data_IF_508567721550
#
_entry.id   IF_508567721550
#
_cell.length_a   1.000
_cell.length_b   1.000
_cell.length_c   1.000
_cell.angle_alpha   90.00
_cell.angle_beta   90.00
_cell.angle_gamma   90.00
#
_symmetry.space_group_name_H-M   'P 1'
#
loop_
_entity.id
_entity.type
_entity.pdbx_description
1 polymer ?
#
# COMPACT_ATOMS: atom_id res chain seq x y z
N UNK A 1 12.48 -12.81 -7.07
CA UNK A 1 12.16 -11.73 -6.35
C UNK A 1 13.53 -10.17 -6.70
N UNK A 2 14.84 -10.87 -6.55
CA UNK A 2 15.80 -9.33 -6.80
C UNK A 2 16.14 -8.64 -8.05
N UNK A 3 15.60 -9.53 -9.22
CA UNK A 3 16.13 -8.95 -10.61
C UNK A 3 15.13 -8.02 -10.85
N UNK A 4 13.82 -7.94 -10.49
CA UNK A 4 12.72 -6.75 -10.65
C UNK A 4 13.41 -5.52 -9.46
N UNK A 5 14.32 -5.49 -8.45
CA UNK A 5 14.64 -4.69 -7.43
C UNK A 5 15.74 -3.99 -8.48
N UNK A 6 16.47 -4.51 -9.54
CA UNK A 6 17.55 -4.20 -10.06
C UNK A 6 17.33 -3.34 -11.22
N UNK A 7 15.90 -3.62 -12.11
CA UNK A 7 15.25 -3.09 -12.84
C UNK A 7 14.77 -1.84 -11.95
N UNK A 8 14.83 -0.09 -13.18
CA UNK A 8 14.84 1.10 -12.25
C UNK A 8 13.15 1.36 -12.36
N UNK A 9 12.73 0.90 -10.98
CA UNK A 9 11.43 0.62 -10.52
C UNK A 9 11.30 1.47 -9.53
N UNK A 10 10.20 2.33 -9.68
CA UNK A 10 9.85 3.04 -8.36
C UNK A 10 9.23 2.32 -7.20
N UNK A 11 8.83 0.75 -6.80
CA UNK A 11 8.40 0.27 -5.87
C UNK A 11 9.22 0.54 -4.85
N UNK A 12 10.76 -0.13 -5.08
CA UNK A 12 11.25 -0.20 -4.16
C UNK A 12 11.56 0.73 -3.16
N UNK A 13 11.72 2.42 -3.89
CA UNK A 13 11.82 3.39 -2.64
C UNK A 13 10.57 3.70 -2.40
N UNK A 14 9.50 3.62 -3.34
CA UNK A 14 7.97 3.71 -2.39
C UNK A 14 8.10 2.96 -1.29
N UNK A 15 8.31 1.31 -1.87
CA UNK A 15 8.31 0.79 -0.25
C UNK A 15 9.02 0.75 1.09
N UNK A 16 10.24 1.19 0.76
CA UNK A 16 11.23 1.83 1.79
C UNK A 16 10.62 2.75 2.53
N UNK A 17 10.22 3.77 1.71
CA UNK A 17 9.58 4.98 2.25
C UNK A 17 8.24 4.95 3.02
N UNK A 18 7.03 3.96 2.02
CA UNK A 18 6.04 3.64 3.02
C UNK A 18 5.99 2.76 4.35
N UNK A 19 7.14 2.04 4.50
CA UNK A 19 7.42 1.48 5.49
C UNK A 19 8.01 1.92 6.61
N UNK A 20 8.68 2.37 6.57
CA UNK A 20 9.37 3.61 7.30
C UNK A 20 8.49 4.57 7.68
N UNK A 21 7.60 5.48 7.11
CA UNK A 21 6.28 6.58 7.13
C UNK A 21 5.50 5.62 8.17
N UNK A 22 5.08 4.61 7.71
CA UNK A 22 4.60 3.61 9.12
C UNK A 22 5.34 3.24 10.38
N UNK A 23 6.40 3.33 10.64
CA UNK A 23 7.56 3.13 11.28
C UNK A 23 7.29 4.56 12.37
N UNK A 24 7.36 5.72 11.97
CA UNK A 24 7.71 6.57 12.08
C UNK A 24 5.77 7.55 12.80
N UNK A 25 4.99 7.15 11.81
CA UNK A 25 3.85 7.19 12.55
C UNK A 25 3.89 6.69 13.52
N UNK A 26 3.53 5.23 13.94
CA UNK A 26 3.72 4.60 15.25
C UNK A 26 4.55 5.00 16.03
N UNK A 27 5.34 5.45 16.08
CA UNK A 27 6.67 6.26 16.89
C UNK A 27 5.82 7.41 17.10
N UNK A 28 4.48 8.33 16.36
CA UNK A 28 4.76 9.78 16.59
C UNK A 28 5.66 10.48 16.14
N UNK A 29 6.10 10.34 15.34
CA UNK A 29 6.92 11.12 15.04
C UNK A 29 6.14 11.72 13.24
N UNK A 30 5.62 12.28 13.62
CA UNK A 30 4.52 13.14 12.80
C UNK A 30 5.54 13.75 11.64
N UNK A 31 6.30 14.44 11.68
CA UNK A 31 7.07 15.13 10.70
C UNK A 31 7.63 14.34 9.48
N UNK A 32 8.56 13.57 10.43
CA UNK A 32 9.77 12.40 9.90
C UNK A 32 8.17 11.51 8.92
N UNK A 33 7.52 11.03 9.43
CA UNK A 33 6.65 9.96 8.41
C UNK A 33 6.08 10.91 7.58
N UNK A 34 5.59 11.97 7.57
CA UNK A 34 4.78 13.77 6.43
C UNK A 34 6.06 13.42 5.36
N UNK A 35 7.37 14.30 5.61
CA UNK A 35 8.64 14.11 4.93
C UNK A 35 8.39 12.45 3.89
N UNK A 36 8.43 11.08 4.34
CA UNK A 36 8.86 10.24 3.89
C UNK A 36 7.58 9.58 3.34
N UNK A 37 6.31 10.03 3.50
CA UNK A 37 5.18 10.10 2.46
C UNK A 37 5.14 10.95 1.13
N UNK A 38 5.62 11.69 1.74
CA UNK A 38 5.63 13.39 0.56
C UNK A 38 6.84 12.60 -0.75
N UNK A 39 8.37 12.09 -0.22
CA UNK A 39 8.84 11.76 -0.55
C UNK A 39 8.70 10.07 -1.94
N UNK A 40 7.62 9.62 -1.18
CA UNK A 40 6.68 8.23 -1.52
C UNK A 40 5.69 9.13 -2.87
N UNK A 41 5.53 10.31 -2.75
CA UNK A 41 4.18 10.49 -3.36
C UNK A 41 4.85 11.32 -4.85
N UNK A 42 6.34 11.77 -4.90
CA UNK A 42 7.02 12.06 -5.71
C UNK A 42 7.55 10.62 -6.91
N UNK A 43 7.21 9.15 -5.87
CA UNK A 43 7.87 8.32 -6.81
C UNK A 43 6.52 7.65 -6.93
N UNK A 44 5.46 7.80 -6.85
CA UNK A 44 3.94 7.05 -6.75
C UNK A 44 2.85 7.74 -6.66
N UNK A 45 1.72 7.42 -7.46
CA UNK A 45 0.12 8.13 -7.00
C UNK A 45 -0.11 7.52 -5.92
N UNK A 46 0.30 6.22 -5.83
CA UNK A 46 -0.40 5.23 -4.59
C UNK A 46 -0.17 5.96 -3.21
N UNK A 47 0.93 6.64 -3.27
CA UNK A 47 1.28 7.56 -1.89
C UNK A 47 0.14 7.87 -1.25
N UNK A 48 -0.85 8.70 -2.13
CA UNK A 48 -1.98 9.29 -1.69
C UNK A 48 -2.64 8.68 -0.50
N UNK A 49 -3.02 7.07 -0.76
CA UNK A 49 -2.99 6.37 0.40
C UNK A 49 -2.25 6.55 1.89
N UNK A 50 -1.07 6.56 1.89
CA UNK A 50 -0.23 7.51 3.11
C UNK A 50 -0.70 8.81 3.56
N UNK A 51 -1.14 9.69 2.72
CA UNK A 51 -1.04 11.14 2.85
C UNK A 51 -2.94 10.66 3.48
N UNK A 52 -3.85 10.14 3.15
CA UNK A 52 -4.88 9.72 3.28
C UNK A 52 -5.00 9.66 5.00
N UNK A 53 -4.28 8.51 5.17
CA UNK A 53 -3.68 7.55 6.77
C UNK A 53 -3.09 8.87 7.54
N UNK A 54 -2.36 9.71 7.39
CA UNK A 54 -1.52 10.99 8.12
C UNK A 54 -3.02 11.84 8.66
N UNK A 55 -3.69 12.23 7.24
CA UNK A 55 -4.37 13.00 7.38
C UNK A 55 -5.82 12.40 8.42
N UNK A 56 -6.14 10.74 8.46
CA UNK A 56 -7.05 10.37 9.61
C UNK A 56 -6.49 10.65 11.11
N UNK A 57 -4.90 10.24 10.73
CA UNK A 57 -4.46 10.23 11.89
C UNK A 57 -4.03 11.47 13.42
N UNK A 58 -4.03 12.82 12.04
CA UNK A 58 -4.22 13.95 12.29
C UNK A 58 -6.00 14.44 13.24
N UNK A 59 -6.62 13.93 12.56
CA UNK A 59 -8.30 14.27 12.78
C UNK A 59 -8.52 13.40 13.70
N UNK A 60 -8.23 12.04 14.33
CA UNK A 60 -7.84 11.08 15.37
C UNK A 60 -7.32 11.47 16.67
N UNK A 61 -6.06 12.30 16.28
CA UNK A 61 -5.12 12.53 17.30
C UNK A 61 -5.63 14.12 18.07
N UNK A 62 -6.66 15.16 17.16
CA UNK A 62 -7.60 15.85 17.20
C UNK A 62 -8.60 15.72 18.41
N UNK A 63 -9.53 14.93 17.53
CA UNK A 63 -10.67 13.99 18.66
C UNK A 63 -10.28 13.62 19.88
N UNK A 64 -9.34 12.80 20.38
CA UNK A 64 -8.43 12.73 21.44
C UNK A 64 -8.47 13.51 22.24
N UNK A 65 -7.58 14.72 21.67
CA UNK A 65 -7.28 15.91 22.69
C UNK A 65 -8.68 16.40 22.60
N UNK A 66 -9.77 17.17 21.92
CA UNK A 66 -11.62 17.50 22.19
C UNK A 66 -11.44 16.43 23.32
N UNK A 67 -11.36 15.21 23.28
CA UNK A 67 -12.43 14.63 24.37
C UNK A 67 -11.34 14.21 25.78
N UNK A 68 -10.97 14.37 26.17
CA UNK A 68 -9.73 14.82 26.82
C UNK A 68 -9.98 15.99 27.85
N UNK A 69 -10.16 16.85 27.35
CA UNK A 69 -10.69 18.29 27.41
C UNK A 69 -11.77 18.27 27.78
N UNK A 70 -12.75 17.65 27.27
CA UNK A 70 -14.26 17.83 27.97
C UNK A 70 -14.53 16.56 29.61
N UNK A 71 -14.08 15.69 29.27
CA UNK A 71 -13.90 14.35 30.13
C UNK A 71 -13.54 15.71 31.66
N UNK A 72 -12.77 16.40 31.65
CA UNK A 72 -12.31 16.95 33.05
C UNK A 72 -11.05 16.48 33.49
N UNK A 73 -10.11 16.26 32.45
CA UNK A 73 -8.85 15.92 33.04
C UNK A 73 -7.82 16.63 32.96
N UNK A 74 -8.29 17.93 33.15
CA UNK A 74 -7.31 19.24 33.45
C UNK A 74 -7.20 19.48 34.92
N UNK A 75 -6.14 18.47 35.60
CA UNK A 75 -5.21 19.40 36.33
C UNK A 75 -4.77 17.79 37.39
N UNK A 76 -3.38 17.59 37.59
CA UNK A 76 -2.77 16.85 38.21
C UNK A 76 -1.78 15.85 37.82
N UNK A 77 -1.30 16.10 36.84
CA UNK A 77 0.27 15.57 37.01
C UNK A 77 0.89 16.03 35.59
N UNK A 78 1.76 16.79 35.79
CA UNK A 78 3.03 17.31 34.71
C UNK A 78 3.76 15.39 34.69
N UNK A 79 3.06 14.57 34.05
CA UNK A 79 3.93 13.82 33.34
C UNK A 79 4.60 14.32 31.94
N UNK A 80 5.59 14.48 31.87
CA UNK A 80 6.74 14.44 31.06
C UNK A 80 6.39 13.33 30.15
N UNK A 81 5.97 12.99 29.81
CA UNK A 81 5.88 11.79 28.47
C UNK A 81 5.94 12.46 27.41
N UNK A 82 6.41 12.37 26.30
CA UNK A 82 7.64 13.42 25.05
C UNK A 82 6.17 13.35 24.36
N UNK A 83 4.82 13.77 24.47
CA UNK A 83 3.55 13.92 23.48
C UNK A 83 2.00 13.88 24.20
N UNK A 84 2.38 14.71 25.40
CA UNK A 84 0.67 15.43 25.87
C UNK A 84 0.50 16.66 25.36
N UNK A 85 1.13 17.52 25.04
CA UNK A 85 0.32 18.89 24.68
C UNK A 85 0.02 19.04 23.08
N UNK A 86 -1.02 20.27 22.89
CA UNK A 86 -1.47 20.81 21.40
C UNK A 86 -0.73 20.36 20.70
N UNK A 87 0.36 20.86 20.65
CA UNK A 87 1.69 20.10 19.91
C UNK A 87 1.49 19.03 18.87
N UNK A 88 1.38 17.95 19.65
CA UNK A 88 1.01 16.58 18.79
C UNK A 88 -0.29 16.57 17.69
N UNK A 89 -1.10 17.08 17.37
CA UNK A 89 -1.93 17.32 16.52
C UNK A 89 -1.28 18.41 15.60
N UNK A 90 -1.10 19.46 15.77
CA UNK A 90 -0.21 20.86 15.10
C UNK A 90 0.69 19.70 13.80
N UNK A 91 1.45 19.40 14.72
CA UNK A 91 2.29 18.22 14.20
C UNK A 91 2.01 17.04 13.17
N UNK A 92 0.93 16.60 13.25
CA UNK A 92 -0.09 15.44 12.23
C UNK A 92 -0.50 16.28 11.40
N UNK A 93 -1.03 17.28 11.22
CA UNK A 93 -1.63 18.50 10.39
C UNK A 93 -0.48 18.83 9.53
N UNK A 94 0.45 19.25 9.60
CA UNK A 94 1.91 19.81 9.70
C UNK A 94 2.49 18.68 8.63
N UNK A 95 2.54 17.58 9.28
CA UNK A 95 3.06 16.11 8.25
C UNK A 95 2.08 15.86 7.50
N UNK A 96 0.40 15.87 7.11
CA UNK A 96 -0.37 15.45 6.56
C UNK A 96 -0.05 16.83 5.26
N UNK A 97 -0.09 17.87 5.61
CA UNK A 97 0.17 18.88 4.83
C UNK A 97 1.54 18.70 4.15
N UNK A 98 2.63 18.63 4.58
CA UNK A 98 3.89 18.42 4.19
C UNK A 98 4.04 16.67 3.21
N UNK A 99 3.16 15.86 3.14
CA UNK A 99 3.32 14.68 2.64
C UNK A 99 2.23 14.84 1.17
N UNK A 100 1.15 16.04 1.32
CA UNK A 100 0.30 16.27 0.07
C UNK A 100 1.27 16.64 -1.00
N UNK A 101 2.01 18.07 -0.27
CA UNK A 101 2.41 18.71 -1.25
C UNK A 101 3.46 18.35 -2.16
N UNK A 102 4.36 17.69 -2.42
CA UNK A 102 5.05 17.10 -3.27
C UNK A 102 4.59 16.27 -4.10
N UNK A 103 3.35 15.22 -3.81
CA UNK A 103 2.75 14.69 -4.95
C UNK A 103 1.76 15.39 -5.90
N UNK A 104 0.95 16.93 -4.87
CA UNK A 104 0.40 17.95 -5.89
C UNK A 104 1.01 18.42 -6.75
N UNK A 105 2.76 18.45 -6.08
CA UNK A 105 3.35 19.78 -7.32
C UNK A 105 4.06 18.82 -8.97
N UNK A 106 3.94 17.35 -8.26
CA UNK A 106 4.31 16.78 -9.29
C UNK A 106 3.13 16.44 -10.08
N UNK A 107 1.90 16.34 -9.70
CA UNK A 107 0.99 16.16 -10.62
C UNK A 107 0.49 17.62 -11.28
N UNK A 108 0.58 18.70 -10.75
CA UNK A 108 0.71 19.72 -11.53
C UNK A 108 1.51 20.07 -12.33
N UNK A 109 2.87 19.75 -12.47
CA UNK A 109 4.07 19.86 -13.51
C UNK A 109 3.78 18.88 -14.35
N UNK A 110 3.11 17.41 -13.62
CA UNK A 110 3.23 16.35 -15.28
C UNK A 110 1.71 17.04 -15.75
N UNK A 111 0.90 17.19 -15.31
CA UNK A 111 -0.26 18.23 -16.16
C UNK A 111 0.19 19.25 -16.99
N UNK A 112 0.88 20.22 -16.53
CA UNK A 112 1.55 20.94 -17.79
C UNK A 112 2.26 20.72 -18.77
N UNK A 113 3.06 19.57 -18.69
CA UNK A 113 3.78 18.80 -19.86
C UNK A 113 3.21 18.13 -20.85
N UNK A 114 1.94 17.51 -19.94
CA UNK A 114 1.36 16.64 -20.56
C UNK A 114 -0.59 17.61 -21.72
N UNK A 115 -0.21 19.05 -21.23
CA UNK A 115 -1.22 19.86 -21.53
C UNK A 115 -2.14 19.37 -22.95
N UNK A 116 -1.30 18.92 -24.14
CA UNK A 116 -1.51 18.88 -25.52
C UNK A 116 -2.55 17.27 -25.39
N UNK A 117 -2.27 16.67 -24.43
CA UNK A 117 -2.86 15.28 -24.44
C UNK A 117 -3.76 14.80 -23.60
N UNK A 118 -4.42 16.31 -22.90
CA UNK A 118 -5.72 16.00 -22.07
C UNK A 118 -4.53 15.84 -20.77
N UNK A 119 -3.69 16.18 -20.33
CA UNK A 119 -3.19 16.87 -19.44
C UNK A 119 -2.41 15.31 -18.50
N UNK A 120 -2.13 15.15 -17.03
CA UNK A 120 -1.52 14.06 -16.67
C UNK A 120 -2.26 12.80 -17.02
N UNK A 121 -3.74 12.87 -16.35
CA UNK A 121 -4.97 12.14 -16.38
C UNK A 121 -4.92 11.40 -18.21
N UNK A 122 -5.22 12.47 -18.42
CA UNK A 122 -5.46 11.93 -20.46
C UNK A 122 -4.23 11.09 -20.76
N UNK A 123 -2.98 11.74 -20.62
CA UNK A 123 -2.03 10.50 -20.80
C UNK A 123 -2.28 9.52 -20.25
N UNK A 124 -2.35 9.54 -19.03
CA UNK A 124 -2.56 7.77 -18.13
C UNK A 124 -3.56 7.20 -18.78
N UNK A 125 -5.05 7.37 -19.16
CA UNK A 125 -5.69 7.48 -19.80
C UNK A 125 -5.90 6.57 -21.02
N UNK A 126 -5.12 7.22 -22.06
CA UNK A 126 -4.67 7.26 -23.58
C UNK A 126 -3.97 6.00 -23.61
N UNK A 127 -2.67 6.00 -22.51
CA UNK A 127 -1.46 5.24 -22.94
C UNK A 127 -1.78 3.96 -22.16
N UNK A 128 -2.48 3.94 -21.28
CA UNK A 128 -2.19 2.71 -19.94
C UNK A 128 -3.91 2.32 -19.53
N UNK A 129 -4.52 3.14 -19.93
CA UNK A 129 -6.55 3.02 -19.62
C UNK A 129 -6.09 2.84 -17.56
N UNK A 130 -5.43 3.63 -17.30
CA UNK A 130 -5.55 3.44 -15.49
C UNK A 130 -6.54 4.46 -15.18
N UNK A 131 -7.61 4.32 -15.84
CA UNK A 131 -8.98 5.18 -15.11
C UNK A 131 -9.60 4.56 -13.57
N UNK A 132 -10.17 5.02 -13.25
CA UNK A 132 -11.27 3.90 -12.27
C UNK A 132 -12.52 3.72 -12.88
N UNK A 133 -12.52 2.38 -12.71
CA UNK A 133 -13.48 1.51 -13.29
C UNK A 133 -14.37 1.10 -12.76
N UNK A 134 -14.27 0.96 -11.47
CA UNK A 134 -14.97 0.21 -10.57
C UNK A 134 -14.92 -1.62 -10.47
N UNK A 135 -13.89 -1.85 -10.90
CA UNK A 135 -13.15 -3.47 -11.08
C UNK A 135 -14.23 -4.34 -12.28
N UNK A 136 -14.62 -3.63 -13.20
CA UNK A 136 -15.07 -4.17 -14.21
C UNK A 136 -14.38 -5.01 -15.05
N UNK A 137 -12.58 -3.87 -15.10
CA UNK A 137 -11.81 -5.03 -15.91
C UNK A 137 -10.91 -6.14 -15.35
N UNK A 138 -11.26 -6.10 -14.09
CA UNK A 138 -10.30 -6.85 -13.12
C UNK A 138 -11.69 -8.06 -13.22
N UNK A 139 -12.85 -8.16 -13.56
CA UNK A 139 -13.79 -9.26 -13.47
C UNK A 139 -13.70 -9.86 -14.65
N UNK A 140 -13.45 -8.95 -15.84
CA UNK A 140 -13.64 -9.45 -17.19
C UNK A 140 -12.53 -10.11 -16.89
N UNK A 141 -11.06 -9.52 -16.73
CA UNK A 141 -9.80 -10.37 -16.73
C UNK A 141 -9.57 -11.80 -15.91
N UNK A 142 -10.64 -12.07 -14.66
CA UNK A 142 -10.68 -13.07 -14.28
C UNK A 142 -11.48 -14.07 -15.04
N UNK A 143 -12.52 -13.69 -15.39
CA UNK A 143 -13.39 -14.24 -16.57
C UNK A 143 -12.81 -14.81 -17.75
N UNK A 144 -12.06 -13.90 -18.45
CA UNK A 144 -11.55 -14.33 -19.84
C UNK A 144 -9.93 -15.02 -20.20
N UNK A 145 -9.69 -14.63 -18.71
CA UNK A 145 -8.19 -15.45 -18.80
C UNK A 145 -7.72 -15.71 -17.39
N UNK A 146 -8.29 -15.96 -16.24
CA UNK A 146 -7.52 -16.08 -15.15
C UNK A 146 -8.51 -18.03 -14.83
N UNK A 147 -9.71 -17.77 -14.98
CA UNK A 147 -10.18 -19.17 -14.80
C UNK A 147 -10.21 -20.08 -16.17
N UNK A 148 -9.76 -19.45 -17.48
CA UNK A 148 -9.34 -20.07 -18.82
C UNK A 148 -8.32 -21.12 -18.66
N UNK A 149 -8.22 -21.88 -18.68
CA UNK A 149 -7.30 -23.03 -18.99
C UNK A 149 -5.92 -22.76 -19.81
N UNK A 150 -4.75 -23.18 -19.17
CA UNK A 150 -3.88 -23.54 -20.21
C UNK A 150 -3.66 -23.72 -21.92
N UNK A 151 -3.60 -22.75 -22.86
CA UNK A 151 -3.74 -24.09 -24.00
C UNK A 151 -5.17 -23.14 -25.11
N UNK A 152 -6.22 -22.59 -23.86
CA UNK A 152 -7.56 -21.95 -24.75
C UNK A 152 -7.43 -20.45 -24.41
N UNK A 153 -6.10 -19.92 -24.98
CA UNK A 153 -5.57 -18.70 -25.02
C UNK A 153 -5.31 -17.87 -23.22
N UNK A 154 -5.29 -19.00 -22.40
CA UNK A 154 -4.71 -18.44 -20.98
C UNK A 154 -2.92 -18.19 -20.65
N UNK A 155 -2.21 -17.84 -20.14
CA UNK A 155 -1.03 -17.68 -20.14
C UNK A 155 -0.76 -18.15 -18.90
N UNK A 156 -0.07 -18.32 -18.00
CA UNK A 156 0.17 -18.74 -16.89
C UNK A 156 0.49 -17.59 -16.38
N UNK A 157 1.52 -16.64 -16.55
CA UNK A 157 1.45 -14.94 -16.55
C UNK A 157 0.25 -14.41 -16.37
N UNK A 158 -0.76 -14.45 -17.05
CA UNK A 158 -2.42 -13.96 -16.30
C UNK A 158 -2.73 -14.73 -15.37
N UNK A 159 -2.97 -15.93 -15.43
CA UNK A 159 -3.20 -16.84 -14.56
C UNK A 159 -2.52 -16.21 -13.03
N UNK A 160 -1.28 -16.20 -12.84
CA UNK A 160 -0.76 -15.35 -11.90
C UNK A 160 -0.98 -14.29 -11.26
N UNK A 161 -1.55 -12.91 -12.75
CA UNK A 161 -1.90 -12.30 -11.96
C UNK A 161 -2.91 -11.74 -11.75
N UNK A 162 -4.72 -13.10 -11.91
CA UNK A 162 -5.57 -13.05 -11.55
C UNK A 162 -5.81 -13.57 -10.09
N UNK A 163 -4.48 -14.87 -10.05
CA UNK A 163 -4.94 -15.48 -8.49
C UNK A 163 -4.21 -14.38 -7.49
N UNK A 164 -3.32 -13.58 -7.96
CA UNK A 164 -2.25 -12.48 -6.68
C UNK A 164 -3.56 -11.29 -6.55
N UNK A 165 -4.73 -11.05 -7.63
CA UNK A 165 -5.81 -9.58 -7.23
C UNK A 165 -6.81 -10.98 -6.51
N UNK A 166 -7.15 -12.24 -6.37
CA UNK A 166 -8.02 -12.69 -5.24
C UNK A 166 -7.26 -13.11 -4.04
N UNK A 167 -6.18 -13.10 -3.82
CA UNK A 167 -5.33 -13.61 -2.72
C UNK A 167 -5.13 -11.96 -2.21
N UNK A 168 -5.09 -11.15 -3.14
CA UNK A 168 -5.18 -9.81 -2.19
C UNK A 168 -6.43 -8.74 -1.88
N UNK A 169 -7.26 -10.05 -2.60
CA UNK A 169 -8.65 -9.32 -1.85
C UNK A 169 -9.17 -10.37 -0.70
N UNK A 170 -8.89 -11.66 -0.44
CA UNK A 170 -9.11 -12.88 0.21
C UNK A 170 -7.93 -12.11 1.80
N UNK A 171 -6.65 -11.66 1.61
CA UNK A 171 -6.25 -11.10 2.40
C UNK A 171 -6.53 -9.57 3.18
N UNK A 172 -6.96 -9.04 2.81
CA UNK A 172 -7.36 -7.56 2.66
C UNK A 172 -9.24 -8.24 3.90
N UNK A 173 -9.85 -9.15 3.27
CA UNK A 173 -10.85 -9.38 3.98
C UNK A 173 -10.46 -10.24 5.31
N UNK A 174 -9.61 -11.67 5.13
CA UNK A 174 -8.86 -11.51 6.35
C UNK A 174 -8.62 -11.14 7.27
N UNK A 175 -7.80 -10.20 7.11
CA UNK A 175 -6.84 -8.82 7.78
C UNK A 175 -8.36 -8.20 8.60
N UNK A 176 -9.15 -8.26 8.19
CA UNK A 176 -10.51 -7.18 9.08
C UNK A 176 -10.54 -8.29 10.57
N UNK A 177 -9.99 -9.60 10.36
CA UNK A 177 -9.87 -10.17 11.75
C UNK A 177 -9.28 -9.71 12.97
N UNK A 178 -7.90 -9.63 12.92
CA UNK A 178 -6.98 -9.15 13.34
C UNK A 178 -7.50 -7.80 13.61
N UNK A 179 -7.92 -6.70 12.80
CA UNK A 179 -8.09 -5.24 12.67
C UNK A 179 -9.11 -5.26 13.72
N UNK A 180 -10.07 -6.39 14.04
CA UNK A 180 -11.48 -5.83 14.53
C UNK A 180 -10.74 -6.68 16.12
N UNK A 181 -9.88 -7.16 16.32
CA UNK A 181 -8.97 -8.11 17.40
C UNK A 181 -8.33 -7.20 18.28
N UNK A 182 -8.17 -5.73 17.62
CA UNK A 182 -6.81 -4.98 17.69
C UNK A 182 -5.14 -5.89 17.50
N UNK A 183 -5.18 -6.63 16.72
CA UNK A 183 -3.68 -7.44 17.02
C UNK A 183 -3.57 -6.30 15.77
N UNK A 184 -4.31 -6.19 14.57
CA UNK A 184 -3.84 -5.21 13.44
C UNK A 184 -3.83 -4.04 13.49
N UNK A 185 -2.78 -2.81 13.84
CA UNK A 185 -3.38 -0.94 13.56
C UNK A 185 -3.91 -0.91 12.23
N UNK A 186 -4.70 -0.36 12.48
CA UNK A 186 -5.57 0.43 11.61
C UNK A 186 -4.62 1.57 10.71
N UNK A 187 -3.44 1.95 11.39
CA UNK A 187 -2.45 2.87 10.76
C UNK A 187 -1.60 1.94 9.95
N UNK A 188 -1.71 0.91 9.81
CA UNK A 188 -1.10 -0.43 9.33
C UNK A 188 -2.33 -0.96 7.99
N UNK A 189 -3.17 -0.77 8.32
CA UNK A 189 -4.60 -1.82 7.88
C UNK A 189 -4.97 -0.87 6.40
N UNK A 190 -5.28 0.45 7.17
CA UNK A 190 -6.14 1.44 5.81
C UNK A 190 -4.82 2.20 4.99
N UNK A 191 -3.62 2.16 4.45
CA UNK A 191 -3.07 2.49 3.60
C UNK A 191 -2.86 1.01 2.85
N UNK A 192 -2.76 0.17 3.28
CA UNK A 192 -2.55 -1.40 2.26
C UNK A 192 -3.80 -1.59 1.81
N UNK A 193 -5.08 -1.50 2.37
CA UNK A 193 -6.44 -1.88 1.57
C UNK A 193 -6.38 -0.63 0.63
N UNK A 194 -5.95 0.49 1.10
CA UNK A 194 -6.24 1.74 -0.03
C UNK A 194 -5.30 0.92 -1.15
N UNK A 195 -4.46 0.99 -1.12
CA UNK A 195 -3.60 0.36 -2.45
C UNK A 195 -4.10 -0.76 -2.88
N UNK A 196 -4.40 -1.52 -2.63
CA UNK A 196 -5.20 -2.79 -2.99
C UNK A 196 -6.00 -2.33 -3.91
N UNK A 197 -7.33 -1.46 -3.17
CA UNK A 197 -8.27 -0.96 -3.49
C UNK A 197 -8.00 0.05 -5.11
N UNK A 198 -7.13 0.65 -5.14
CA UNK A 198 -6.40 1.08 -6.20
C UNK A 198 -6.12 0.55 -7.46
N UNK A 199 -5.80 -0.44 -7.46
CA UNK A 199 -5.30 -2.18 -8.17
C UNK A 199 -6.27 -2.61 -8.21
N UNK A 200 -7.50 -2.92 -7.35
CA UNK A 200 -8.65 -3.97 -8.29
C UNK A 200 -9.81 -3.09 -8.71
N UNK A 201 -9.70 -1.93 -8.82
CA UNK A 201 -11.06 -1.21 -9.04
C UNK A 201 -10.28 0.13 -9.75
N UNK A 202 -9.44 0.39 -10.86
CA UNK A 202 -8.62 0.63 -11.63
C UNK A 202 -8.89 -0.26 -12.77
N UNK A 203 -8.73 0.05 -14.35
CA UNK A 203 -8.79 -0.16 -15.28
C UNK A 203 -6.91 -0.54 -15.34
N UNK A 204 -6.58 -0.85 -16.66
CA UNK A 204 -4.89 -0.95 -16.87
C UNK A 204 -4.16 -2.04 -17.14
N UNK A 205 -2.79 -2.09 -17.11
CA UNK A 205 -2.16 -3.41 -17.23
C UNK A 205 -2.51 -4.26 -16.36
N UNK A 206 -3.42 -5.71 -16.40
CA UNK A 206 -2.98 -6.58 -15.68
C UNK A 206 -2.15 -7.28 -14.89
N UNK A 207 -1.36 -8.06 -16.35
CA UNK A 207 -0.07 -8.83 -15.94
C UNK A 207 0.54 -7.78 -14.84
N UNK A 208 0.19 -6.77 -14.73
CA UNK A 208 1.29 -5.89 -14.45
C UNK A 208 1.59 -6.04 -12.96
N UNK A 209 0.01 -6.18 -12.24
CA UNK A 209 -0.55 -5.66 -10.98
C UNK A 209 0.24 -6.90 -9.95
N UNK A 210 0.79 -7.72 -9.68
CA UNK A 210 1.36 -8.62 -9.20
C UNK A 210 2.40 -7.27 -8.48
N UNK A 211 3.33 -6.71 -8.79
CA UNK A 211 4.40 -5.87 -8.64
C UNK A 211 3.62 -5.26 -7.69
N UNK A 212 2.36 -4.28 -7.93
CA UNK A 212 1.81 -3.12 -7.05
C UNK A 212 1.20 -3.57 -5.62
N UNK A 213 1.19 -4.43 -6.00
CA UNK A 213 -0.05 -5.55 -4.61
C UNK A 213 1.29 -6.02 -3.44
N UNK A 214 2.73 -5.86 -3.54
CA UNK A 214 3.71 -6.52 -2.88
C UNK A 214 3.34 -5.79 -1.31
N UNK A 215 2.93 -4.71 -1.49
CA UNK A 215 3.50 -3.61 -0.55
C UNK A 215 1.63 -4.13 0.86
N UNK A 216 0.73 -4.05 -0.03
CA UNK A 216 -0.28 -4.96 0.91
C UNK A 216 -0.61 -6.35 1.37
N UNK A 217 0.76 -7.16 0.38
CA UNK A 217 0.53 -8.61 0.87
C UNK A 217 1.41 -8.39 2.25
N UNK A 218 2.66 -7.46 2.08
CA UNK A 218 3.47 -7.89 3.28
C UNK A 218 2.92 -6.89 4.57
N UNK A 219 2.56 -6.11 4.69
CA UNK A 219 1.86 -5.44 5.18
C UNK A 219 0.44 -6.11 6.43
N UNK A 220 -0.21 -6.48 5.40
CA UNK A 220 -1.88 -7.68 6.13
C UNK A 220 -1.36 -8.49 6.32
N UNK A 221 -0.27 -9.67 5.64
CA UNK A 221 -0.16 -10.94 6.43
C UNK A 221 0.66 -11.04 7.87
N UNK A 222 1.16 -10.14 8.25
CA UNK A 222 1.91 -9.34 9.64
C UNK A 222 1.49 -9.78 10.85
N UNK A 223 0.18 -9.65 11.00
CA UNK A 223 -0.26 -10.47 12.26
C UNK A 223 -0.27 -12.06 12.23
N UNK A 224 -0.05 -12.22 11.32
CA UNK A 224 -0.52 -13.69 11.19
C UNK A 224 0.58 -14.61 10.97
N UNK A 225 1.68 -14.29 10.07
CA UNK A 225 3.19 -14.40 10.77
C UNK A 225 3.18 -14.41 11.69
N UNK A 226 3.26 -13.36 12.29
CA UNK A 226 3.74 -12.48 13.67
C UNK A 226 3.08 -13.42 14.99
N UNK A 227 1.63 -13.90 14.51
CA UNK A 227 0.79 -15.02 15.29
C UNK A 227 1.59 -16.39 14.95
N UNK A 228 2.05 -16.86 14.22
CA UNK A 228 2.80 -18.40 13.54
C UNK A 228 4.10 -18.45 14.27
N UNK A 229 5.03 -17.27 14.23
CA UNK A 229 6.39 -17.30 14.31
C UNK A 229 6.53 -17.73 16.13
N UNK A 230 5.58 -16.98 16.63
CA UNK A 230 5.11 -17.00 18.06
C UNK A 230 4.77 -17.90 18.61
N UNK A 231 3.83 -19.15 18.07
CA UNK A 231 3.24 -20.19 18.63
C UNK A 231 3.91 -21.17 18.34
N UNK A 232 4.50 -21.14 16.82
CA UNK A 232 5.43 -22.35 16.70
C UNK A 232 6.43 -22.16 16.54
N UNK A 233 7.09 -21.11 16.50
CA UNK A 233 8.43 -20.60 16.39
C UNK A 233 9.34 -21.71 15.11
N UNK A 234 10.20 -21.90 15.17
CA UNK A 234 10.79 -22.57 13.90
C UNK A 234 10.24 -23.21 12.93
N UNK A 235 9.45 -24.30 13.40
CA UNK A 235 8.25 -24.94 12.81
C UNK A 235 7.72 -24.46 11.73
N UNK A 236 7.08 -23.06 12.23
CA UNK A 236 6.70 -22.42 11.16
C UNK A 236 7.31 -21.47 10.26
N UNK A 237 7.91 -20.62 10.91
CA UNK A 237 9.06 -20.01 10.54
C UNK A 237 9.96 -20.39 9.03
N UNK A 238 10.62 -21.30 9.56
CA UNK A 238 11.38 -21.73 8.30
C UNK A 238 10.84 -22.39 7.42
N UNK A 239 9.41 -23.58 7.12
CA UNK A 239 8.72 -23.80 5.80
C UNK A 239 8.17 -22.75 5.34
N UNK A 240 8.11 -21.51 6.14
CA UNK A 240 7.20 -20.38 5.51
C UNK A 240 8.20 -19.63 4.55
N UNK A 241 9.80 -19.09 5.40
CA UNK A 241 10.57 -18.27 4.83
C UNK A 241 10.82 -19.08 3.58
N UNK A 242 11.27 -20.48 3.71
CA UNK A 242 11.45 -21.43 2.23
C UNK A 242 10.49 -21.49 1.37
N UNK A 243 9.25 -21.87 1.46
CA UNK A 243 7.96 -21.31 0.80
C UNK A 243 8.13 -20.17 0.01
N UNK A 244 8.37 -18.73 0.87
CA UNK A 244 8.54 -17.76 0.00
C UNK A 244 9.55 -17.33 -0.59
N UNK A 245 10.32 -17.56 -0.29
CA UNK A 245 11.86 -18.04 -1.27
C UNK A 245 11.55 -18.88 -2.50
N UNK A 246 11.31 -19.95 -2.25
CA UNK A 246 10.84 -20.62 -3.52
C UNK A 246 9.88 -20.83 -4.32
N UNK A 247 8.84 -20.21 -3.83
CA UNK A 247 7.33 -19.59 -4.65
C UNK A 247 8.02 -18.47 -5.26
N UNK A 248 8.50 -17.45 -4.56
CA UNK A 248 8.88 -16.39 -5.20
C UNK A 248 10.11 -15.92 -6.51
N UNK A 249 10.75 -17.46 -6.02
CA UNK A 249 11.85 -17.67 -7.16
C UNK A 249 11.15 -18.11 -8.45
N UNK A 250 10.24 -18.78 -8.55
CA UNK A 250 9.46 -19.78 -9.67
C UNK A 250 8.67 -18.55 -10.25
N UNK A 251 7.96 -18.02 -9.25
CA UNK A 251 7.25 -17.15 -9.76
C UNK A 251 7.58 -15.95 -10.69
N UNK A 252 8.86 -15.40 -10.16
CA UNK A 252 9.47 -14.59 -10.61
C UNK A 252 10.40 -14.69 -11.94
N UNK A 253 10.96 -16.17 -12.15
CA UNK A 253 12.29 -16.65 -12.90
C UNK A 253 10.79 -17.20 -14.06
N UNK A 254 9.29 -17.22 -14.20
CA UNK A 254 8.10 -17.49 -15.15
C UNK A 254 7.75 -16.35 -15.47
N UNK A 255 7.62 -15.24 -14.63
CA UNK A 255 7.27 -13.75 -14.97
C UNK A 255 8.50 -13.44 -15.88
N UNK A 256 9.61 -13.67 -15.75
CA UNK A 256 10.69 -12.66 -16.55
C UNK A 256 11.23 -13.58 -17.50
N UNK A 257 11.07 -14.88 -17.66
CA UNK A 257 11.89 -15.75 -18.67
C UNK A 257 10.53 -16.50 -19.55
N UNK A 258 9.81 -17.10 -19.95
CA UNK A 258 8.95 -17.47 -20.40
C UNK A 258 7.96 -16.95 -20.73
N UNK A 259 7.59 -15.78 -19.93
CA UNK A 259 6.17 -14.90 -20.29
C UNK A 259 6.66 -13.88 -21.64
N UNK A 260 5.69 -13.56 -22.49
CA UNK A 260 6.12 -13.21 -23.38
C UNK A 260 5.81 -11.70 -22.61
N UNK A 261 4.74 -11.18 -22.11
CA UNK A 261 4.82 -9.40 -21.41
C UNK A 261 5.86 -9.44 -20.20
N UNK A 262 6.44 -9.91 -20.20
CA UNK A 262 7.83 -9.82 -19.09
C UNK A 262 7.71 -8.18 -19.31
N UNK A 263 7.75 -7.70 -18.03
CA UNK A 263 8.48 -6.10 -17.95
C UNK A 263 9.24 -6.29 -17.28
#
# INVERSE_FOLDING_TARGET
MSAVYWMPYSESLFGVCAVWCLVMLRRHRFLAAGALAGVAGLTRLTAVALVVTLGLAALVETVRVILDRRAGAGSGVAGDGPGSSVTTPLTAWVATVVSAVPLALYIAWADGQAAPVGGYFGAQDSGWHSGFDGGRATMRWLRERTFVGPGDGGDVGYIIAGLSVIAVVLIVVASLWPLLRGALDWRLWLPAAMIAGIVVFSDGIMHSRPRLLIFPVLVLLLPWVAAGARRWRWAFTVPFVVAWCVLGFFVSGWLLVPFRWAI
#
